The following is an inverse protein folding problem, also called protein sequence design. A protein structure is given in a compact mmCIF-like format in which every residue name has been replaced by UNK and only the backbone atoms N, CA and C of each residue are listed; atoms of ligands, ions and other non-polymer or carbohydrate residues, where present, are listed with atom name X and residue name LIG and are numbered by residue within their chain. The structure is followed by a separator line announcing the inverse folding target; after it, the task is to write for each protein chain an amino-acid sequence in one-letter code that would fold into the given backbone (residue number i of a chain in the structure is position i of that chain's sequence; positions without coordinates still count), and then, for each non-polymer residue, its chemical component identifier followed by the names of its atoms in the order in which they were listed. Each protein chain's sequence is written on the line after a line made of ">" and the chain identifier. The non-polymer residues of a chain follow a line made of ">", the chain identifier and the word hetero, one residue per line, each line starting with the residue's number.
data_IF_454477270740
#
_entry.id   IF_454477270740
#
_cell.length_a   1.000
_cell.length_b   1.000
_cell.length_c   1.000
_cell.angle_alpha   90.00
_cell.angle_beta   90.00
_cell.angle_gamma   90.00
#
_symmetry.space_group_name_H-M   'P 1'
#
loop_
_entity.id
_entity.type
_entity.pdbx_description
1 polymer ?
#
# COMPACT_ATOMS: atom_id res chain seq x y z
N UNK A 1 -20.58 3.35 19.81
CA UNK A 1 -20.26 2.03 18.64
C UNK A 1 -20.99 0.79 19.29
N UNK A 2 -21.74 0.49 19.94
CA UNK A 2 -22.99 -0.02 20.76
C UNK A 2 -24.20 0.51 20.15
N UNK A 3 -24.31 1.40 20.09
CA UNK A 3 -25.66 1.97 19.77
C UNK A 3 -25.67 1.90 18.12
N UNK A 4 -24.59 2.00 17.57
CA UNK A 4 -24.53 1.98 16.27
C UNK A 4 -25.01 0.70 15.51
N UNK A 5 -24.53 -0.34 16.71
CA UNK A 5 -24.97 -2.18 16.48
C UNK A 5 -26.05 -2.21 16.76
N UNK A 6 -26.69 -1.65 17.80
CA UNK A 6 -28.31 -2.07 17.82
C UNK A 6 -29.12 -1.29 16.68
N UNK A 7 -29.21 -0.26 16.25
CA UNK A 7 -29.87 0.17 14.99
C UNK A 7 -29.33 -0.59 14.20
N UNK A 8 -28.51 -1.28 13.87
CA UNK A 8 -28.38 -2.09 12.75
C UNK A 8 -28.75 -3.25 12.81
N UNK A 9 -28.27 -3.80 14.17
CA UNK A 9 -29.47 -4.98 14.55
C UNK A 9 -30.70 -5.50 13.99
N UNK A 10 -31.55 -3.88 14.50
CA UNK A 10 -32.60 -3.34 14.21
C UNK A 10 -33.42 -3.63 13.20
N UNK A 11 -32.78 -3.10 12.06
CA UNK A 11 -32.90 -2.85 10.52
C UNK A 11 -32.70 -4.06 10.04
N UNK A 12 -31.79 -5.21 10.55
CA UNK A 12 -31.70 -6.41 9.86
C UNK A 12 -32.48 -7.38 10.29
N UNK A 13 -33.85 -7.02 11.00
CA UNK A 13 -34.96 -8.03 12.09
C UNK A 13 -34.06 -8.85 12.76
N UNK A 14 -33.07 -8.51 13.46
CA UNK A 14 -31.81 -9.47 14.38
C UNK A 14 -31.63 -10.64 13.77
N UNK A 15 -31.37 -10.92 12.57
CA UNK A 15 -30.88 -11.73 11.82
C UNK A 15 -29.19 -12.18 11.18
N UNK A 16 -28.90 -12.87 12.73
CA UNK A 16 -27.21 -13.27 12.62
C UNK A 16 -26.57 -14.09 11.26
N UNK A 17 -27.37 -14.39 10.42
CA UNK A 17 -26.72 -14.85 9.01
C UNK A 17 -26.95 -13.79 8.34
N UNK A 18 -28.04 -12.69 8.22
CA UNK A 18 -27.96 -11.58 7.45
C UNK A 18 -26.63 -10.96 7.82
N UNK A 19 -26.23 -10.27 8.87
CA UNK A 19 -25.44 -9.89 9.01
C UNK A 19 -23.78 -10.20 9.07
N UNK A 20 -23.92 -11.55 9.42
CA UNK A 20 -22.47 -12.24 8.79
C UNK A 20 -21.92 -12.08 7.59
N UNK A 21 -23.03 -12.40 6.29
CA UNK A 21 -22.89 -12.04 4.98
C UNK A 21 -22.58 -10.40 4.53
N UNK A 22 -22.91 -9.54 5.42
CA UNK A 22 -22.87 -8.25 5.18
C UNK A 22 -21.48 -7.95 5.92
N UNK A 23 -21.11 -8.33 6.64
CA UNK A 23 -19.64 -8.42 7.72
C UNK A 23 -18.34 -8.71 6.51
N UNK A 24 -17.73 -7.63 5.92
CA UNK A 24 -16.23 -7.94 5.35
C UNK A 24 -15.09 -7.78 6.08
N UNK A 25 -14.36 -8.80 6.21
CA UNK A 25 -13.32 -9.31 7.31
C UNK A 25 -11.89 -8.89 6.48
N UNK A 26 -11.64 -7.77 7.06
CA UNK A 26 -10.07 -7.66 6.15
C UNK A 26 -8.67 -7.87 7.06
N UNK A 27 -9.13 -8.78 7.88
CA UNK A 27 -7.93 -8.75 9.05
C UNK A 27 -7.82 -10.58 9.80
N UNK A 28 -7.54 -10.97 10.91
CA UNK A 28 -7.56 -11.56 11.83
C UNK A 28 -8.31 -11.62 12.84
N UNK A 29 -9.71 -12.33 12.91
CA UNK A 29 -11.02 -12.51 13.33
C UNK A 29 -10.04 -12.57 15.19
N UNK A 30 -9.30 -13.09 16.00
CA UNK A 30 -8.82 -12.98 17.24
C UNK A 30 -8.32 -12.09 17.62
N UNK A 31 -8.28 -10.98 16.97
CA UNK A 31 -7.45 -9.88 17.20
C UNK A 31 -8.51 -8.26 17.17
N UNK A 32 -9.88 -8.85 17.19
CA UNK A 32 -10.83 -8.02 17.73
C UNK A 32 -11.00 -7.78 19.06
N UNK A 33 -11.90 -6.09 19.64
CA UNK A 33 -11.70 -6.19 20.99
C UNK A 33 -12.70 -7.04 21.60
N UNK A 34 -12.82 -7.79 23.15
CA UNK A 34 -13.32 -8.44 23.60
C UNK A 34 -14.82 -8.13 23.34
N UNK A 35 -15.75 -7.39 23.09
CA UNK A 35 -17.29 -6.69 23.03
C UNK A 35 -17.64 -7.31 21.36
N UNK A 36 -16.61 -6.76 20.87
CA UNK A 36 -17.00 -7.18 19.05
C UNK A 36 -16.77 -8.66 18.70
N UNK A 37 -16.13 -9.61 19.36
CA UNK A 37 -15.63 -11.02 19.47
C UNK A 37 -16.99 -11.68 20.33
N UNK A 38 -17.06 -10.78 21.10
CA UNK A 38 -18.91 -11.72 21.68
C UNK A 38 -19.81 -11.32 21.13
N UNK A 39 -20.43 -10.37 20.25
CA UNK A 39 -20.90 -10.03 19.62
C UNK A 39 -21.23 -10.99 18.27
N UNK A 40 -20.14 -11.05 17.21
CA UNK A 40 -19.55 -12.13 16.51
C UNK A 40 -20.18 -13.52 16.56
N UNK A 41 -19.57 -14.14 18.27
CA UNK A 41 -20.52 -14.99 18.52
C UNK A 41 -22.02 -15.33 18.60
N UNK A 42 -22.43 -14.57 19.17
CA UNK A 42 -23.76 -14.50 19.18
C UNK A 42 -24.19 -14.80 17.55
N UNK A 43 -23.80 -13.53 17.02
CA UNK A 43 -24.76 -13.75 15.31
C UNK A 43 -24.15 -15.29 14.69
N UNK A 44 -23.18 -15.99 14.84
CA UNK A 44 -22.57 -17.07 14.92
C UNK A 44 -23.58 -18.57 15.32
N UNK A 45 -23.84 -18.03 16.49
CA UNK A 45 -25.05 -18.68 17.04
C UNK A 45 -26.48 -18.82 16.48
N UNK A 46 -26.94 -17.35 16.27
CA UNK A 46 -28.32 -17.01 15.92
C UNK A 46 -28.32 -17.99 14.58
N UNK A 47 -27.16 -17.41 13.74
CA UNK A 47 -27.34 -18.29 12.28
C UNK A 47 -27.49 -19.61 12.41
N UNK A 48 -26.26 -20.53 12.73
CA UNK A 48 -26.47 -21.84 13.46
C UNK A 48 -27.85 -22.40 13.53
N UNK A 49 -28.81 -21.82 14.67
CA UNK A 49 -29.68 -22.13 15.53
C UNK A 49 -31.08 -21.75 14.11
N UNK A 50 -30.94 -21.34 12.98
CA UNK A 50 -31.79 -20.23 12.61
C UNK A 50 -31.65 -21.31 10.93
N UNK A 51 -30.47 -21.12 10.59
CA UNK A 51 -30.13 -21.79 9.16
C UNK A 51 -29.10 -22.90 9.06
N UNK A 52 -29.00 -23.31 10.78
CA UNK A 52 -27.92 -24.88 10.45
C UNK A 52 -26.82 -24.32 9.56
N UNK A 53 -26.07 -23.28 9.30
CA UNK A 53 -25.40 -22.69 8.88
C UNK A 53 -24.30 -21.50 8.95
N UNK A 54 -23.13 -21.45 9.07
CA UNK A 54 -22.44 -20.65 9.56
C UNK A 54 -21.53 -19.65 8.48
N UNK A 55 -22.29 -18.69 7.58
CA UNK A 55 -21.54 -17.87 6.14
C UNK A 55 -20.18 -17.83 6.46
N UNK A 56 -19.21 -18.28 5.74
CA UNK A 56 -17.77 -18.18 5.76
C UNK A 56 -17.33 -16.88 5.31
N UNK A 57 -16.41 -16.68 6.01
CA UNK A 57 -15.76 -14.96 6.33
C UNK A 57 -14.85 -15.05 4.68
N UNK A 58 -15.00 -15.02 3.25
CA UNK A 58 -14.53 -14.92 2.49
C UNK A 58 -13.30 -14.23 2.35
N UNK A 59 -12.25 -13.76 2.68
CA UNK A 59 -11.48 -12.68 2.67
C UNK A 59 -11.22 -12.75 1.52
N UNK A 60 -11.69 -11.17 1.36
CA UNK A 60 -11.63 -10.49 -0.19
C UNK A 60 -9.99 -9.96 -0.03
N UNK A 61 -9.22 -11.02 -0.76
CA UNK A 61 -7.78 -10.85 -1.41
C UNK A 61 -7.84 -9.66 -1.96
N UNK A 62 -7.23 -8.83 -1.31
CA UNK A 62 -7.14 -7.42 -2.44
C UNK A 62 -6.39 -7.88 -3.92
N UNK A 63 -7.31 -7.89 -4.88
CA UNK A 63 -6.40 -8.00 -6.14
C UNK A 63 -5.42 -7.04 -6.19
N UNK A 64 -3.92 -8.37 -6.23
CA UNK A 64 -2.73 -7.05 -5.52
C UNK A 64 -2.65 -5.88 -7.56
N UNK A 65 -3.25 -4.91 -7.17
CA UNK A 65 -3.15 -4.23 -8.64
C UNK A 65 -1.37 -4.43 -9.07
N UNK A 66 -1.62 -4.32 -10.88
CA UNK A 66 -0.82 -4.39 -11.37
C UNK A 66 0.39 -3.40 -11.66
N UNK A 67 0.14 -2.98 -10.62
CA UNK A 67 1.33 -1.67 -9.59
C UNK A 67 2.93 -2.31 -10.13
N UNK A 68 3.43 -2.02 -11.20
CA UNK A 68 4.74 -2.48 -11.98
C UNK A 68 5.53 -1.25 -11.67
N UNK A 69 6.47 -0.95 -10.93
CA UNK A 69 7.63 0.44 -10.70
C UNK A 69 8.19 0.62 -12.00
N UNK A 70 7.65 1.56 -12.66
CA UNK A 70 8.27 2.02 -13.70
C UNK A 70 9.98 2.30 -13.73
N UNK A 71 10.40 1.23 -13.45
CA UNK A 71 12.37 1.43 -13.45
C UNK A 71 12.29 2.16 -14.36
N UNK A 72 11.82 2.80 -15.42
CA UNK A 72 12.51 3.97 -16.27
C UNK A 72 12.74 5.27 -15.79
N UNK A 73 11.66 5.74 -14.55
CA UNK A 73 12.20 6.74 -13.76
C UNK A 73 13.63 7.26 -13.21
N UNK A 74 14.37 5.97 -12.57
CA UNK A 74 15.43 5.48 -12.32
C UNK A 74 16.32 5.83 -13.28
N UNK A 75 16.73 5.30 -14.41
CA UNK A 75 17.42 4.99 -15.02
C UNK A 75 17.77 6.36 -15.87
N UNK A 76 16.75 7.09 -16.14
CA UNK A 76 16.56 8.62 -17.01
C UNK A 76 17.16 9.76 -15.80
N UNK A 77 17.15 9.90 -14.97
CA UNK A 77 17.15 10.36 -13.70
C UNK A 77 18.80 10.30 -13.83
N UNK A 78 19.43 9.47 -13.44
CA UNK A 78 20.76 8.99 -13.12
C UNK A 78 21.62 9.50 -14.62
N UNK A 79 21.01 9.21 -16.00
CA UNK A 79 21.69 9.23 -17.37
C UNK A 79 21.45 11.69 -17.41
N UNK A 80 21.13 11.65 -17.15
CA UNK A 80 20.84 13.01 -16.64
C UNK A 80 21.71 13.73 -16.16
N UNK A 81 21.86 13.28 -14.87
CA UNK A 81 23.10 13.72 -14.25
C UNK A 81 24.38 13.41 -14.73
N UNK A 82 24.91 12.59 -15.36
CA UNK A 82 25.88 12.02 -15.68
C UNK A 82 26.07 12.89 -16.81
N UNK A 83 24.95 12.70 -17.91
CA UNK A 83 24.85 14.01 -19.23
C UNK A 83 25.84 15.02 -18.42
N UNK A 84 24.77 16.12 -17.50
CA UNK A 84 25.42 17.33 -16.94
C UNK A 84 26.76 17.29 -16.41
N UNK A 85 27.42 16.52 -15.89
CA UNK A 85 28.34 16.25 -15.52
C UNK A 85 29.58 16.55 -16.71
N UNK A 86 29.07 15.33 -17.38
CA UNK A 86 30.11 15.64 -18.89
C UNK A 86 30.51 17.08 -19.57
N UNK A 87 29.41 17.39 -19.44
CA UNK A 87 28.75 18.98 -20.35
C UNK A 87 30.07 19.46 -19.55
N UNK A 88 29.70 19.71 -18.34
CA UNK A 88 30.63 20.53 -17.07
C UNK A 88 32.30 19.94 -17.31
N UNK A 89 32.40 19.00 -17.28
CA UNK A 89 34.05 18.58 -17.05
C UNK A 89 34.55 18.95 -18.68
N UNK A 90 33.70 19.55 -19.81
CA UNK A 90 34.49 19.47 -21.36
C UNK A 90 35.16 21.15 -20.63
N UNK A 91 34.77 22.21 -20.72
CA UNK A 91 35.07 23.38 -20.32
C UNK A 91 36.11 23.20 -19.58
N UNK A 92 36.51 22.62 -17.89
CA UNK A 92 37.28 22.70 -17.03
C UNK A 92 38.47 21.67 -17.42
N UNK A 93 38.19 20.60 -18.52
CA UNK A 93 39.49 19.62 -18.90
C UNK A 93 40.24 20.90 -20.02
N UNK A 94 39.08 21.63 -20.30
CA UNK A 94 39.78 22.84 -21.48
C UNK A 94 40.85 23.99 -20.85
N UNK A 95 40.15 24.71 -20.05
CA UNK A 95 41.47 25.37 -19.72
C UNK A 95 42.50 24.63 -18.49
N UNK A 96 42.41 24.02 -18.08
CA UNK A 96 43.48 23.64 -17.47
C UNK A 96 44.49 23.05 -18.56
N UNK A 97 44.38 22.36 -19.78
CA UNK A 97 44.92 22.17 -21.03
C UNK A 97 45.62 23.58 -21.52
N UNK A 98 44.52 24.57 -21.57
CA UNK A 98 44.94 25.59 -22.01
C UNK A 98 46.02 26.59 -21.33
N UNK A 99 46.00 26.38 -19.77
CA UNK A 99 46.41 26.94 -18.92
C UNK A 99 48.27 26.40 -18.88
N UNK A 100 48.41 24.80 -19.20
CA UNK A 100 49.49 23.92 -19.02
C UNK A 100 50.40 24.32 -20.39
N UNK A 101 49.37 24.93 -21.36
CA UNK A 101 50.12 25.26 -22.89
C UNK A 101 50.76 26.50 -22.71
N UNK A 102 49.74 27.46 -22.32
CA UNK A 102 50.20 28.76 -21.91
C UNK A 102 51.39 28.84 -20.83
N UNK A 103 51.47 28.05 -19.69
CA UNK A 103 52.58 28.08 -18.62
C UNK A 103 54.06 27.44 -19.55
N UNK A 104 54.18 26.50 -20.46
CA UNK A 104 54.95 25.89 -21.16
C UNK A 104 55.50 27.17 -22.41
N UNK A 105 54.54 27.52 -22.89
CA UNK A 105 55.20 28.63 -23.18
C UNK A 105 56.37 29.87 -23.05
N UNK A 106 55.55 30.25 -22.20
CA UNK A 106 56.13 31.17 -21.16
C UNK A 106 57.25 31.05 -20.31
N UNK A 107 57.32 29.57 -19.84
CA UNK A 107 58.26 29.24 -19.06
C UNK A 107 59.78 28.81 -19.97
N UNK A 108 60.12 29.26 -21.20
CA UNK A 108 61.12 29.10 -21.89
C UNK A 108 61.71 30.19 -22.20
#
# INVERSE_FOLDING_TARGET
>A
MKEAVEIYRSSLSNSGNAMLKDIVFRGDKNKLPGYTLNIIQELEADSLKKTRHIPDFKRKTRAKGSYTEDKSSFISTIGFYLLIGAVILIPVLGCIKFFELISSLFSN
#
